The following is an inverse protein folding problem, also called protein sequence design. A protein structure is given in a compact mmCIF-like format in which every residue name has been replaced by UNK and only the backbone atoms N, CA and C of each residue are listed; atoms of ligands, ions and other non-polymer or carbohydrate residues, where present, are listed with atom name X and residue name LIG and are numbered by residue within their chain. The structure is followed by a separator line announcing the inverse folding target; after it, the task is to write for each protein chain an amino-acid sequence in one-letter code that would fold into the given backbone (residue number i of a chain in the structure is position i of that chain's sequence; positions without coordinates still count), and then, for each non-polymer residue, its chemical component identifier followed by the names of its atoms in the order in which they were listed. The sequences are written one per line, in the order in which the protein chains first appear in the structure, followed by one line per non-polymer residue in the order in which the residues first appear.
data_IF_168384103174
#
_entry.id   IF_168384103174
#
_cell.length_a   1.000
_cell.length_b   1.000
_cell.length_c   1.000
_cell.angle_alpha   90.00
_cell.angle_beta   90.00
_cell.angle_gamma   90.00
#
_symmetry.space_group_name_H-M   'P 1'
#
loop_
_entity.id
_entity.type
_entity.pdbx_description
1 polymer ?
#
# COMPACT_ATOMS: atom_id res chain seq x y z
N UNK A 1 23.27 -13.30 0.18
CA UNK A 1 22.38 -13.36 -0.82
C UNK A 1 22.53 -14.56 -1.76
N UNK A 2 23.71 -15.68 -1.58
CA UNK A 2 24.19 -16.59 -2.64
C UNK A 2 23.40 -17.96 -2.13
N UNK A 3 22.29 -18.05 -1.22
CA UNK A 3 22.21 -19.08 -1.07
C UNK A 3 20.25 -19.08 -1.63
N UNK A 4 20.09 -17.54 -1.45
CA UNK A 4 18.60 -17.20 -2.02
C UNK A 4 19.22 -16.99 -3.55
N UNK A 5 19.91 -16.83 -4.08
CA UNK A 5 19.91 -16.70 -5.54
C UNK A 5 19.97 -18.63 -5.86
N UNK A 6 20.69 -18.98 -5.50
CA UNK A 6 20.00 -20.77 -5.70
C UNK A 6 18.86 -21.46 -5.51
N UNK A 7 18.12 -20.88 -4.53
CA UNK A 7 16.79 -21.14 -4.44
C UNK A 7 15.29 -19.84 -5.39
N UNK A 8 15.86 -19.61 -5.97
CA UNK A 8 15.23 -18.44 -7.09
C UNK A 8 14.31 -19.47 -7.78
N UNK A 9 13.01 -19.63 -8.05
CA UNK A 9 12.06 -19.92 -8.67
C UNK A 9 13.03 -19.78 -10.27
N UNK A 10 13.17 -20.84 -11.23
CA UNK A 10 13.30 -20.50 -12.55
C UNK A 10 12.96 -20.24 -13.63
N UNK A 11 11.06 -20.96 -13.48
CA UNK A 11 10.05 -20.33 -14.26
C UNK A 11 9.50 -19.25 -14.30
N UNK A 12 9.77 -18.20 -13.22
CA UNK A 12 9.14 -16.49 -13.10
C UNK A 12 9.94 -15.78 -14.32
N UNK A 13 8.90 -15.16 -14.93
CA UNK A 13 9.25 -14.37 -15.99
C UNK A 13 10.44 -12.99 -15.01
N UNK A 14 11.18 -12.64 -15.83
CA UNK A 14 11.83 -11.28 -16.44
C UNK A 14 11.20 -10.29 -15.71
N UNK A 15 11.81 -9.29 -15.17
CA UNK A 15 11.26 -7.92 -14.60
C UNK A 15 12.36 -7.47 -16.15
N UNK A 16 11.82 -5.75 -16.22
CA UNK A 16 12.45 -5.35 -17.36
C UNK A 16 14.14 -5.55 -17.47
N UNK A 17 14.52 -5.51 -16.23
CA UNK A 17 16.02 -5.99 -16.64
C UNK A 17 16.91 -6.83 -17.56
N UNK A 18 15.33 -8.08 -17.93
CA UNK A 18 15.65 -9.50 -18.84
C UNK A 18 16.54 -10.50 -18.18
N UNK A 19 16.99 -10.17 -16.49
CA UNK A 19 17.83 -11.20 -15.72
C UNK A 19 16.52 -12.20 -15.65
N UNK A 20 16.43 -13.87 -16.35
CA UNK A 20 15.77 -14.79 -15.75
C UNK A 20 16.68 -15.30 -14.55
N UNK A 21 15.44 -16.16 -13.84
CA UNK A 21 15.88 -16.52 -12.73
C UNK A 21 16.96 -17.82 -12.72
N UNK A 22 17.07 -18.11 -13.89
CA UNK A 22 18.08 -19.08 -14.33
C UNK A 22 19.39 -18.79 -14.45
N UNK A 23 19.82 -16.86 -14.55
CA UNK A 23 20.91 -16.22 -14.98
C UNK A 23 21.61 -16.23 -13.28
N UNK A 24 20.60 -16.21 -12.45
CA UNK A 24 20.70 -16.02 -10.80
C UNK A 24 21.32 -17.04 -10.16
N UNK A 25 20.90 -18.32 -10.89
CA UNK A 25 21.13 -19.56 -10.10
C UNK A 25 22.30 -19.70 -10.48
N UNK A 26 22.69 -19.93 -12.12
CA UNK A 26 23.95 -20.49 -12.50
C UNK A 26 25.09 -19.16 -12.09
N UNK A 27 24.88 -18.42 -11.86
CA UNK A 27 26.12 -17.40 -11.34
C UNK A 27 26.26 -17.00 -9.92
N UNK A 28 25.04 -17.89 -9.25
CA UNK A 28 25.03 -17.27 -7.74
C UNK A 28 26.48 -17.15 -6.73
N UNK A 29 27.44 -17.79 -7.30
CA UNK A 29 29.02 -17.59 -6.05
C UNK A 29 29.24 -16.41 -6.58
N UNK A 30 29.81 -15.94 -8.14
CA UNK A 30 29.92 -14.97 -8.31
C UNK A 30 29.12 -13.23 -8.41
N UNK A 31 27.57 -13.80 -8.92
CA UNK A 31 26.90 -12.34 -8.23
C UNK A 31 26.50 -11.88 -6.91
N UNK A 32 26.58 -12.74 -5.76
CA UNK A 32 26.23 -12.77 -4.93
C UNK A 32 26.67 -11.60 -3.79
N UNK A 33 28.19 -11.65 -4.29
CA UNK A 33 28.82 -10.62 -3.55
C UNK A 33 28.43 -9.02 -3.85
N UNK A 34 28.42 -9.17 -4.87
CA UNK A 34 28.05 -7.27 -5.66
C UNK A 34 26.74 -7.02 -5.49
N UNK A 35 25.88 -7.88 -5.43
CA UNK A 35 24.36 -7.45 -4.90
C UNK A 35 24.39 -7.94 -3.54
N UNK A 36 25.01 -8.45 -2.53
CA UNK A 36 24.87 -7.79 -1.17
C UNK A 36 25.39 -6.39 -0.94
N UNK A 37 26.83 -6.31 -1.47
CA UNK A 37 27.43 -4.66 -1.61
C UNK A 37 26.62 -3.64 -2.08
N UNK A 38 25.41 -4.01 -3.19
CA UNK A 38 24.86 -3.18 -3.39
C UNK A 38 22.85 -2.69 -2.33
N UNK A 39 22.71 -4.08 -1.50
CA UNK A 39 21.86 -4.17 -1.03
C UNK A 39 22.09 -3.23 0.06
N UNK A 40 23.17 -3.46 0.96
CA UNK A 40 23.73 -3.03 2.14
C UNK A 40 24.17 -1.29 1.85
N UNK A 41 24.90 -1.10 0.74
CA UNK A 41 24.73 0.40 0.09
C UNK A 41 23.49 1.05 0.21
N UNK A 42 22.42 0.42 -0.31
CA UNK A 42 20.91 1.05 -0.27
C UNK A 42 20.40 1.21 1.24
N UNK A 43 20.89 0.04 1.84
CA UNK A 43 20.41 0.72 3.27
C UNK A 43 20.87 1.93 4.02
N UNK A 44 22.27 1.89 4.20
CA UNK A 44 23.22 2.87 4.41
C UNK A 44 22.58 4.54 3.92
N UNK A 45 22.29 4.42 2.67
CA UNK A 45 22.37 5.78 1.77
C UNK A 45 20.90 6.19 1.77
N UNK A 46 19.76 5.24 2.00
CA UNK A 46 18.31 4.96 1.67
C UNK A 46 17.82 5.17 0.19
N UNK A 47 19.03 4.91 -0.74
CA UNK A 47 19.03 5.11 -1.98
C UNK A 47 18.82 4.02 -2.91
N UNK A 48 17.54 3.46 -3.05
CA UNK A 48 17.59 2.31 -4.64
C UNK A 48 17.93 2.24 -5.52
N UNK A 49 19.15 1.37 -6.57
CA UNK A 49 19.02 1.83 -7.49
C UNK A 49 18.13 1.42 -8.78
N UNK A 50 17.93 2.88 -9.37
CA UNK A 50 16.36 2.81 -10.44
C UNK A 50 16.57 2.03 -11.20
N UNK A 51 17.55 0.71 -11.42
CA UNK A 51 17.21 -0.43 -12.69
C UNK A 51 16.48 -1.46 -11.44
N UNK A 52 16.27 -1.47 -10.50
CA UNK A 52 15.31 -2.41 -9.30
C UNK A 52 13.95 -1.86 -8.80
N UNK A 53 13.72 -0.19 -8.91
CA UNK A 53 12.54 0.18 -9.24
C UNK A 53 11.81 0.11 -10.13
N UNK A 54 12.37 0.07 -11.73
CA UNK A 54 11.65 -0.74 -12.96
C UNK A 54 10.84 -1.55 -12.29
N UNK A 55 9.52 -1.82 -13.15
CA UNK A 55 8.81 -3.01 -13.81
C UNK A 55 8.08 -3.01 -14.98
N UNK A 56 7.85 -4.11 -14.99
CA UNK A 56 6.55 -4.02 -16.36
C UNK A 56 5.46 -4.57 -15.58
N UNK A 57 4.19 -3.68 -15.96
CA UNK A 57 3.20 -4.15 -15.34
C UNK A 57 1.97 -5.12 -16.35
N UNK A 58 2.08 -5.90 -15.99
CA UNK A 58 0.85 -7.08 -16.63
C UNK A 58 -0.35 -7.09 -15.98
N UNK A 59 -1.13 -7.13 -17.07
CA UNK A 59 -2.95 -6.82 -16.53
C UNK A 59 -3.33 -8.53 -16.21
N UNK A 60 -3.86 -8.67 -15.16
CA UNK A 60 -4.33 -9.88 -14.75
C UNK A 60 -5.93 -9.84 -14.23
N UNK A 61 -6.66 -10.18 -15.12
CA UNK A 61 -8.13 -10.40 -15.20
C UNK A 61 -8.53 -10.66 -13.61
N UNK A 62 -9.60 -9.66 -12.86
CA UNK A 62 -10.54 -10.11 -11.39
C UNK A 62 -11.37 -10.77 -11.63
N UNK A 63 -11.93 -10.83 -12.49
CA UNK A 63 -13.16 -11.28 -13.36
C UNK A 63 -13.31 -11.93 -14.80
N UNK A 64 -13.87 -13.25 -14.72
CA UNK A 64 -13.61 -13.66 -16.50
C UNK A 64 -13.75 -13.09 -17.06
N UNK A 65 -14.90 -12.25 -17.39
CA UNK A 65 -15.18 -10.89 -18.28
C UNK A 65 -14.61 -9.46 -17.58
N UNK A 66 -13.72 -9.42 -18.37
CA UNK A 66 -13.38 -7.62 -17.58
C UNK A 66 -13.65 -6.59 -18.67
N UNK A 67 -14.58 -5.91 -18.30
CA UNK A 67 -15.23 -4.81 -18.41
C UNK A 67 -14.69 -3.29 -19.05
N UNK A 68 -13.81 -2.93 -17.92
CA UNK A 68 -13.13 -2.21 -17.88
C UNK A 68 -11.68 -2.24 -17.39
N UNK A 69 -10.75 -0.86 -17.37
CA UNK A 69 -9.23 -1.23 -16.55
C UNK A 69 -9.01 -1.93 -15.10
N UNK A 70 -10.47 -1.44 -14.41
CA UNK A 70 -10.44 -1.28 -13.33
C UNK A 70 -10.80 -3.16 -12.77
N UNK A 71 -11.11 -3.68 -13.89
CA UNK A 71 -11.27 -5.15 -13.74
C UNK A 71 -10.19 -5.85 -14.13
N UNK A 72 -8.86 -4.99 -13.90
CA UNK A 72 -7.97 -5.66 -13.88
C UNK A 72 -6.99 -5.32 -12.71
N UNK A 73 -5.82 -6.92 -12.33
CA UNK A 73 -4.91 -6.43 -10.83
C UNK A 73 -3.59 -5.91 -11.90
N UNK A 74 -3.12 -4.69 -11.76
CA UNK A 74 -2.04 -4.81 -12.49
C UNK A 74 -0.99 -5.41 -11.99
N UNK A 75 -0.27 -6.31 -12.22
CA UNK A 75 0.60 -7.36 -11.66
C UNK A 75 2.48 -6.57 -12.53
N UNK A 76 3.20 -6.14 -11.16
CA UNK A 76 4.08 -5.40 -11.68
C UNK A 76 5.10 -6.44 -11.53
N UNK A 77 5.78 -6.60 -12.91
CA UNK A 77 7.21 -7.54 -12.66
C UNK A 77 8.06 -6.83 -12.32
N UNK A 78 8.84 -6.98 -11.42
CA UNK A 78 10.44 -6.55 -10.94
C UNK A 78 11.44 -7.51 -11.38
N UNK A 79 13.04 -6.85 -11.25
CA UNK A 79 13.75 -7.41 -11.50
C UNK A 79 14.32 -9.07 -10.58
N UNK A 80 14.25 -9.64 -11.61
CA UNK A 80 14.51 -11.39 -10.24
C UNK A 80 15.59 -11.16 -9.24
N UNK A 81 16.58 -10.13 -9.07
CA UNK A 81 17.29 -10.14 -8.01
C UNK A 81 16.45 -9.56 -6.88
N UNK A 82 15.50 -9.07 -7.13
CA UNK A 82 14.51 -8.09 -5.89
C UNK A 82 13.57 -9.16 -5.41
N UNK A 83 13.92 -10.62 -5.97
CA UNK A 83 12.45 -11.65 -5.68
C UNK A 83 13.28 -12.51 -4.03
N UNK A 84 14.43 -13.10 -4.46
CA UNK A 84 14.55 -13.69 -3.39
C UNK A 84 14.95 -12.85 -2.19
N UNK A 85 14.28 -12.88 -0.81
CA UNK A 85 14.70 -12.13 0.04
C UNK A 85 14.66 -13.02 1.50
N UNK A 86 15.70 -12.52 1.91
CA UNK A 86 15.97 -12.95 3.55
C UNK A 86 16.62 -11.54 4.53
N UNK A 87 16.06 -11.66 5.88
CA UNK A 87 16.53 -11.03 7.10
C UNK A 87 17.88 -11.67 7.97
N UNK A 88 18.83 -10.64 8.06
CA UNK A 88 19.33 -11.14 9.31
C UNK A 88 19.38 -10.29 10.38
N UNK A 89 19.10 -11.10 11.30
CA UNK A 89 19.28 -9.77 12.68
C UNK A 89 20.49 -10.65 13.99
N UNK A 90 21.55 -10.32 14.13
CA UNK A 90 22.80 -10.68 14.70
C UNK A 90 22.94 -12.46 14.21
N UNK A 91 22.97 -13.04 14.98
CA UNK A 91 23.45 -14.60 13.98
C UNK A 91 22.53 -15.64 13.46
N UNK A 92 21.06 -14.86 13.01
CA UNK A 92 20.05 -15.27 12.55
C UNK A 92 19.54 -14.92 11.40
N UNK A 93 19.66 -16.04 10.62
CA UNK A 93 19.03 -15.68 9.25
C UNK A 93 17.92 -16.40 8.77
N UNK A 94 16.94 -15.44 8.59
CA UNK A 94 15.21 -15.99 8.35
C UNK A 94 15.54 -17.12 6.34
N UNK A 95 14.45 -17.72 6.47
CA UNK A 95 14.21 -18.59 5.25
C UNK A 95 14.24 -17.15 3.94
N UNK A 96 14.66 -17.93 2.97
CA UNK A 96 14.87 -17.73 1.98
C UNK A 96 13.14 -17.30 1.11
N UNK A 97 12.55 -16.33 0.88
CA UNK A 97 11.29 -16.11 0.55
C UNK A 97 11.45 -15.42 -1.22
N UNK A 98 10.98 -15.92 -1.86
CA UNK A 98 10.89 -15.70 -3.80
C UNK A 98 9.90 -15.14 -3.86
N UNK A 99 9.94 -13.33 -4.41
CA UNK A 99 8.80 -12.76 -5.08
C UNK A 99 8.60 -13.02 -6.11
N UNK A 100 7.40 -12.52 -6.84
CA UNK A 100 7.30 -12.17 -8.77
C UNK A 100 7.04 -10.89 -9.20
N UNK A 101 6.19 -10.41 -8.63
CA UNK A 101 5.95 -9.02 -9.02
C UNK A 101 5.50 -7.82 -7.71
N UNK A 102 5.73 -6.99 -7.46
CA UNK A 102 5.69 -5.82 -6.48
C UNK A 102 6.26 -6.91 -5.37
N UNK A 103 5.57 -5.99 -4.25
CA UNK A 103 5.63 -6.79 -2.74
C UNK A 103 4.75 -7.99 -3.13
N UNK A 104 4.52 -9.30 -3.23
CA UNK A 104 3.64 -10.04 -3.55
C UNK A 104 2.50 -10.10 -1.94
N UNK A 105 1.24 -10.00 -2.36
CA UNK A 105 0.37 -10.36 -1.44
C UNK A 105 0.76 -11.78 -0.88
N UNK A 106 1.14 -11.40 1.36
CA UNK A 106 1.35 -13.15 1.82
C UNK A 106 3.03 -12.90 1.58
N UNK A 107 3.98 -11.90 0.91
CA UNK A 107 5.32 -12.28 1.49
C UNK A 107 5.46 -11.03 2.80
N UNK A 108 5.92 -11.76 3.81
CA UNK A 108 6.50 -11.05 5.20
C UNK A 108 7.50 -10.04 4.49
N UNK A 109 8.21 -9.99 3.86
CA UNK A 109 9.32 -8.32 3.53
C UNK A 109 8.25 -6.99 2.58
N UNK A 110 7.05 -7.77 2.38
CA UNK A 110 6.65 -7.40 1.24
C UNK A 110 6.10 -5.64 2.01
N UNK A 111 5.34 -5.80 3.26
CA UNK A 111 5.24 -4.93 3.95
C UNK A 111 5.78 -3.78 4.47
N UNK A 112 7.03 -4.29 4.55
CA UNK A 112 8.39 -3.44 5.18
C UNK A 112 8.94 -3.00 3.88
N UNK A 113 9.00 -3.54 2.86
CA UNK A 113 9.52 -2.78 1.31
C UNK A 113 9.19 -1.87 1.01
N UNK A 114 7.17 -1.93 1.27
CA UNK A 114 6.79 -0.48 0.59
C UNK A 114 6.60 0.00 1.65
N UNK A 115 7.07 -0.15 3.03
CA UNK A 115 7.33 1.16 4.41
C UNK A 115 8.22 1.82 3.74
N UNK A 116 9.44 1.11 3.18
CA UNK A 116 10.51 1.89 3.15
C UNK A 116 10.53 2.76 1.62
N UNK A 117 9.92 1.75 0.82
CA UNK A 117 9.66 2.67 -0.29
C UNK A 117 9.03 3.75 -0.56
N UNK A 118 7.67 4.14 0.52
CA UNK A 118 7.32 5.24 0.48
C UNK A 118 7.80 6.15 1.65
N UNK A 119 8.82 6.16 2.22
CA UNK A 119 9.07 6.29 3.77
C UNK A 119 9.46 7.74 3.61
N UNK A 120 9.75 8.29 2.56
CA UNK A 120 9.74 9.89 1.80
C UNK A 120 8.61 10.83 1.79
N UNK A 121 7.32 9.68 1.51
CA UNK A 121 6.51 10.36 1.00
C UNK A 121 6.30 11.10 2.61
N UNK A 122 6.42 12.27 3.11
CA UNK A 122 6.22 13.23 4.11
C UNK A 122 5.21 14.11 3.84
N UNK A 123 4.35 14.91 5.04
CA UNK A 123 3.86 16.43 4.54
C UNK A 123 4.77 17.44 4.38
N UNK A 124 4.80 18.22 3.71
CA UNK A 124 5.96 19.48 3.88
C UNK A 124 5.38 20.35 4.28
N UNK A 125 4.08 20.77 4.77
CA UNK A 125 3.80 21.60 5.73
C UNK A 125 3.41 21.64 6.93
N UNK A 126 3.97 22.28 8.20
CA UNK A 126 3.07 22.14 9.42
C UNK A 126 1.93 21.95 9.83
N UNK A 127 0.99 22.71 8.89
CA UNK A 127 -0.37 22.43 8.65
C UNK A 127 -0.88 21.58 8.37
N UNK A 128 -0.45 20.73 7.76
CA UNK A 128 -0.85 19.21 6.92
C UNK A 128 -0.11 18.35 7.98
N UNK A 129 -1.05 16.97 7.12
CA UNK A 129 -0.18 15.61 8.09
C UNK A 129 -0.60 14.32 7.01
N UNK A 130 0.18 13.61 6.31
CA UNK A 130 0.94 12.47 5.69
C UNK A 130 0.55 11.11 6.11
N UNK A 131 -0.31 10.89 6.64
CA UNK A 131 -1.18 9.45 7.22
C UNK A 131 -1.01 8.24 6.43
N UNK A 132 -0.04 7.15 6.19
CA UNK A 132 0.12 6.46 5.95
C UNK A 132 -0.08 4.67 6.06
N UNK A 133 -0.94 3.99 5.98
CA UNK A 133 -1.30 2.77 6.02
C UNK A 133 -1.08 1.85 4.55
N UNK A 134 -0.55 1.28 4.36
CA UNK A 134 0.57 0.68 3.02
C UNK A 134 -0.24 1.42 2.01
N UNK A 135 -1.06 1.02 1.15
CA UNK A 135 -1.44 1.74 -0.09
C UNK A 135 -2.88 2.79 0.08
N UNK A 136 -3.48 2.85 1.31
CA UNK A 136 -3.65 3.92 1.66
C UNK A 136 -3.39 5.11 2.33
N UNK A 137 -3.19 6.20 1.84
CA UNK A 137 -2.44 7.48 2.39
C UNK A 137 -3.42 8.33 2.18
N UNK A 138 -3.40 9.14 3.52
CA UNK A 138 -4.57 10.28 3.91
C UNK A 138 -3.67 11.78 3.99
N UNK A 139 -4.24 12.66 3.01
CA UNK A 139 -3.71 14.36 3.45
C UNK A 139 -4.83 14.55 4.35
N UNK A 140 -4.45 15.43 5.46
CA UNK A 140 -5.20 15.79 6.28
C UNK A 140 -4.00 17.39 6.34
N UNK A 141 -5.18 18.29 6.40
CA UNK A 141 -4.72 19.49 6.02
C UNK A 141 -5.77 20.39 7.13
N UNK A 142 -5.62 21.66 7.96
CA UNK A 142 -6.25 22.24 8.70
C UNK A 142 -6.68 23.67 7.89
N UNK A 143 -7.47 23.77 8.07
CA UNK A 143 -8.98 25.13 7.09
C UNK A 143 -8.40 26.01 8.07
N UNK A 144 -8.01 26.76 8.06
CA UNK A 144 -8.13 28.28 9.13
C UNK A 144 -8.31 29.63 8.34
N UNK A 145 -9.31 30.55 8.98
CA UNK A 145 -10.18 31.35 7.97
C UNK A 145 -10.48 31.39 6.94
N UNK A 146 -10.72 30.02 6.82
CA UNK A 146 -11.49 29.44 5.23
C UNK A 146 -10.48 29.94 4.04
N UNK A 147 -9.13 29.52 4.71
CA UNK A 147 -8.09 29.18 3.46
C UNK A 147 -7.35 27.58 3.87
N UNK A 148 -7.40 27.34 2.88
CA UNK A 148 -7.02 25.75 2.57
C UNK A 148 -5.98 25.19 1.48
N UNK A 149 -5.20 27.02 1.48
CA UNK A 149 -3.91 26.61 0.37
C UNK A 149 -3.10 25.53 0.59
N UNK A 150 -2.59 25.72 2.17
CA UNK A 150 -1.33 24.55 2.62
C UNK A 150 -2.21 23.14 1.91
N UNK A 151 -3.37 22.63 2.67
CA UNK A 151 -3.87 21.45 2.17
C UNK A 151 -3.97 21.50 0.43
N UNK A 152 -4.09 22.40 -0.76
CA UNK A 152 -4.31 21.88 -1.24
C UNK A 152 -2.72 22.28 -2.47
N UNK A 153 -1.75 22.51 -1.42
CA UNK A 153 -0.21 22.97 -1.78
C UNK A 153 0.13 21.43 -1.70
N UNK A 154 -0.27 20.66 -0.39
CA UNK A 154 0.15 19.39 -0.08
C UNK A 154 -0.68 18.20 -0.90
N UNK A 155 -2.00 18.67 -1.86
CA UNK A 155 -2.17 17.41 -2.31
C UNK A 155 -1.43 17.68 -4.02
N UNK A 156 -0.94 18.93 -4.18
CA UNK A 156 0.26 18.51 -5.79
C UNK A 156 1.48 18.17 -5.51
N UNK A 157 1.75 18.61 -4.42
CA UNK A 157 3.11 17.88 -3.89
C UNK A 157 3.03 16.45 -4.00
N UNK A 158 1.72 15.41 -3.10
CA UNK A 158 1.79 14.61 -3.17
C UNK A 158 1.54 13.95 -4.63
N UNK A 159 0.86 14.51 -5.54
CA UNK A 159 0.93 14.40 -6.88
C UNK A 159 1.43 13.89 -7.72
N UNK A 160 3.05 15.36 -7.57
CA UNK A 160 3.88 15.08 -8.18
C UNK A 160 4.98 14.18 -7.65
N UNK A 161 5.12 14.07 -6.25
CA UNK A 161 5.77 12.82 -5.52
C UNK A 161 5.22 11.56 -6.24
N UNK A 162 4.14 11.19 -6.63
CA UNK A 162 3.58 9.86 -7.15
C UNK A 162 3.95 9.62 -8.37
N UNK A 163 4.21 10.89 -9.20
CA UNK A 163 4.15 10.70 -10.49
C UNK A 163 6.13 10.80 -10.37
N UNK A 164 6.82 11.05 -9.57
CA UNK A 164 8.27 10.91 -9.99
C UNK A 164 8.23 9.52 -9.30
N UNK A 165 7.48 8.81 -8.66
CA UNK A 165 7.67 7.62 -8.02
C UNK A 165 7.10 6.38 -8.68
N UNK A 166 6.95 6.29 -10.23
CA UNK A 166 5.85 5.86 -10.84
C UNK A 166 4.61 4.94 -10.13
N UNK A 167 4.36 5.73 -9.16
CA UNK A 167 2.56 5.54 -8.68
C UNK A 167 1.53 6.23 -9.20
N UNK A 168 0.70 5.39 -9.27
CA UNK A 168 -0.72 6.08 -9.77
C UNK A 168 -2.23 5.90 -8.78
N UNK A 169 -2.52 7.05 -9.19
CA UNK A 169 -3.48 7.83 -7.86
C UNK A 169 -4.38 7.08 -8.54
N UNK A 170 -5.73 6.54 -7.77
CA UNK A 170 -6.84 5.77 -7.78
C UNK A 170 -8.14 7.03 -7.77
N UNK A 171 -8.20 7.79 -8.10
CA UNK A 171 -9.01 9.12 -8.22
C UNK A 171 -10.65 8.36 -7.72
N UNK A 172 -10.82 7.53 -8.40
CA UNK A 172 -12.03 7.28 -8.67
C UNK A 172 -12.44 6.92 -7.20
N UNK A 173 -11.23 5.82 -6.01
CA UNK A 173 -11.09 5.27 -4.87
C UNK A 173 -10.93 6.39 -3.89
N UNK A 174 -10.24 8.10 -4.10
CA UNK A 174 -10.22 8.75 -3.13
C UNK A 174 -10.80 9.86 -2.93
N UNK A 175 -11.11 9.79 -1.82
CA UNK A 175 -12.63 10.75 -1.47
C UNK A 175 -12.49 12.08 -0.75
N UNK A 176 -13.38 12.67 -0.72
CA UNK A 176 -12.88 14.42 0.34
C UNK A 176 -13.62 14.10 1.05
N UNK A 177 -13.60 14.88 2.43
CA UNK A 177 -14.17 14.38 3.42
C UNK A 177 -13.66 16.09 4.32
N UNK A 178 -14.78 17.21 4.14
CA UNK A 178 -15.14 18.72 4.91
C UNK A 178 -15.53 18.11 6.10
N UNK A 179 -14.41 18.26 6.87
CA UNK A 179 -15.03 18.58 8.76
C UNK A 179 -15.02 19.66 8.91
N UNK A 180 -16.33 20.59 9.24
CA UNK A 180 -16.72 22.13 9.85
C UNK A 180 -17.26 21.86 10.83
N UNK A 181 -17.16 22.58 11.94
CA UNK A 181 -17.87 22.73 12.73
C UNK A 181 -18.40 24.09 13.16
N UNK A 182 -17.84 25.06 12.24
CA UNK A 182 -18.24 26.46 11.95
C UNK A 182 -19.79 26.55 11.82
N UNK A 183 -20.47 27.48 13.00
CA UNK A 183 -21.69 27.88 12.78
C UNK A 183 -22.05 28.78 11.83
N UNK A 184 -21.20 29.47 11.27
CA UNK A 184 -21.39 30.37 9.86
C UNK A 184 -21.89 29.73 8.72
N UNK A 185 -22.85 29.54 7.76
CA UNK A 185 -23.81 29.50 6.49
C UNK A 185 -22.73 28.34 5.87
N UNK A 186 -23.00 27.15 4.94
CA UNK A 186 -23.27 26.81 3.83
C UNK A 186 -21.53 27.40 3.41
N UNK A 187 -20.28 27.10 3.89
CA UNK A 187 -19.06 27.10 2.64
C UNK A 187 -19.09 26.35 1.58
N UNK A 188 -19.54 26.90 0.68
CA UNK A 188 -19.66 26.62 -0.81
C UNK A 188 -17.69 26.39 -1.20
N UNK A 189 -17.09 25.50 -0.65
CA UNK A 189 -15.74 24.62 -0.87
C UNK A 189 -15.93 24.20 -2.58
N UNK A 190 -14.75 25.16 -3.39
CA UNK A 190 -14.83 24.06 -5.22
C UNK A 190 -14.39 23.01 -4.80
N UNK A 191 -14.87 21.85 -5.53
CA UNK A 191 -14.28 20.97 -5.72
C UNK A 191 -12.91 20.45 -6.17
N UNK A 192 -12.47 19.47 -5.37
CA UNK A 192 -10.93 19.48 -5.75
C UNK A 192 -10.93 18.46 -7.46
N UNK A 193 -9.94 19.17 -7.88
CA UNK A 193 -9.83 18.71 -9.04
C UNK A 193 -7.97 18.25 -8.80
N UNK A 194 -7.94 16.67 -9.47
CA UNK A 194 -6.73 15.87 -9.42
C UNK A 194 -6.68 15.14 -11.06
N UNK A 195 -5.09 15.64 -11.67
CA UNK A 195 -5.37 14.90 -12.90
C UNK A 195 -6.36 15.66 -13.92
N UNK A 196 -7.42 16.53 -13.91
CA UNK A 196 -8.21 17.09 -14.23
C UNK A 196 -9.81 16.34 -14.05
N UNK A 197 -9.29 15.15 -13.20
CA UNK A 197 -10.76 14.74 -12.98
C UNK A 197 -10.97 15.48 -11.37
N UNK A 198 -12.57 15.55 -11.14
CA UNK A 198 -13.51 15.94 -9.93
C UNK A 198 -13.10 14.85 -9.32
N UNK A 199 -12.44 15.06 -7.96
CA UNK A 199 -12.78 14.29 -6.25
C UNK A 199 -14.21 14.48 -5.83
N UNK A 200 -14.53 13.34 -6.14
CA UNK A 200 -15.99 13.04 -5.04
C UNK A 200 -15.83 13.40 -3.35
N UNK A 201 -16.41 14.45 -3.23
CA UNK A 201 -16.55 14.78 -1.83
C UNK A 201 -17.56 13.68 -1.16
N UNK A 202 -17.28 13.44 0.04
CA UNK A 202 -18.36 12.85 0.56
C UNK A 202 -18.82 13.12 2.29
N UNK A 203 -19.80 13.13 2.92
CA UNK A 203 -20.12 13.32 4.28
C UNK A 203 -19.96 12.21 4.93
N UNK A 204 -19.32 11.07 4.57
CA UNK A 204 -18.56 10.08 5.61
C UNK A 204 -18.67 8.67 4.57
N UNK A 205 -17.67 8.00 4.81
CA UNK A 205 -16.77 7.16 4.36
C UNK A 205 -16.10 6.18 5.57
N UNK A 206 -15.54 4.85 4.84
CA UNK A 206 -15.05 3.83 5.76
C UNK A 206 -13.67 4.03 5.57
N UNK A 207 -12.81 4.55 6.43
CA UNK A 207 -11.23 4.43 6.59
C UNK A 207 -10.61 3.31 7.28
N UNK A 208 -9.79 2.61 7.09
CA UNK A 208 -9.32 1.22 7.70
C UNK A 208 -10.16 0.67 9.00
N UNK A 209 -11.46 0.70 8.87
CA UNK A 209 -12.50 -0.28 9.13
C UNK A 209 -13.42 0.49 10.08
N UNK A 210 -12.93 1.69 9.90
CA UNK A 210 -13.72 2.89 10.99
C UNK A 210 -14.64 3.49 9.82
N UNK A 211 -15.63 3.62 10.39
CA UNK A 211 -16.81 4.38 9.47
C UNK A 211 -16.20 6.25 10.21
N UNK A 212 -15.94 6.64 8.92
CA UNK A 212 -15.76 8.38 9.59
C UNK A 212 -17.22 9.63 8.61
N UNK A 213 -17.52 10.29 9.76
CA UNK A 213 -18.30 11.17 8.99
C UNK A 213 -17.89 12.21 9.67
N UNK A 214 -18.57 13.37 8.37
CA UNK A 214 -18.45 15.13 9.04
C UNK A 214 -18.64 15.35 10.13
N UNK A 215 -19.55 15.02 10.47
CA UNK A 215 -20.22 15.59 12.30
C UNK A 215 -19.40 14.97 13.08
N UNK A 216 -18.06 13.85 13.07
CA UNK A 216 -17.08 13.22 14.17
C UNK A 216 -18.63 12.31 14.60
N UNK A 217 -19.61 12.07 14.61
CA UNK A 217 -20.74 11.18 15.14
C UNK A 217 -20.32 9.44 14.86
N UNK A 218 -20.11 8.95 16.08
CA UNK A 218 -19.48 7.83 16.64
C UNK A 218 -20.79 6.49 16.57
N UNK A 219 -21.95 7.27 16.18
CA UNK A 219 -23.25 6.41 16.33
C UNK A 219 -23.21 5.48 15.44
N UNK A 220 -22.99 6.07 14.00
CA UNK A 220 -23.13 4.94 13.29
C UNK A 220 -22.67 3.77 13.59
N UNK A 221 -20.91 4.31 13.84
CA UNK A 221 -19.99 3.47 13.61
C UNK A 221 -20.15 2.04 14.97
N UNK A 222 -20.73 2.50 15.72
CA UNK A 222 -21.07 1.95 17.43
C UNK A 222 -22.25 1.01 16.87
N UNK A 223 -23.29 1.59 16.54
CA UNK A 223 -24.14 0.55 16.07
C UNK A 223 -24.34 -0.57 14.93
N UNK A 224 -22.96 -0.27 14.10
CA UNK A 224 -22.83 -1.32 13.24
C UNK A 224 -21.53 -2.59 13.53
N UNK A 225 -20.75 -1.88 14.78
CA UNK A 225 -19.93 -2.74 15.52
C UNK A 225 -21.02 -4.10 16.33
N UNK A 226 -22.03 -2.93 17.11
CA UNK A 226 -22.97 -3.87 17.89
C UNK A 226 -23.61 -4.96 17.39
N UNK A 227 -24.22 -4.78 16.30
CA UNK A 227 -24.97 -5.68 15.12
C UNK A 227 -23.57 -6.78 14.79
N UNK A 228 -22.69 -6.50 14.42
CA UNK A 228 -22.05 -7.61 14.10
C UNK A 228 -21.38 -8.34 15.15
N UNK A 229 -21.06 -7.78 16.25
CA UNK A 229 -20.94 -8.89 17.35
C UNK A 229 -22.56 -9.61 17.85
N UNK A 230 -23.62 -8.77 17.98
CA UNK A 230 -24.73 -9.44 18.07
C UNK A 230 -25.25 -10.88 17.18
N UNK A 231 -24.53 -10.84 16.01
CA UNK A 231 -24.62 -11.63 14.56
C UNK A 231 -23.76 -12.47 14.97
N UNK A 232 -22.16 -12.53 15.83
CA UNK A 232 -21.25 -13.30 15.68
C UNK A 232 -21.85 -14.09 17.15
N UNK A 233 -22.24 -13.35 18.74
CA UNK A 233 -22.97 -13.88 19.35
C UNK A 233 -24.32 -14.85 19.01
N UNK A 234 -24.88 -14.76 18.44
CA UNK A 234 -26.50 -15.52 17.94
C UNK A 234 -25.67 -16.83 17.63
N UNK A 235 -24.09 -16.86 16.53
CA UNK A 235 -23.75 -18.30 16.69
C UNK A 235 -23.23 -18.65 17.71
N UNK A 236 -22.70 -18.14 18.29
CA UNK A 236 -21.45 -18.47 19.78
C UNK A 236 -22.98 -19.43 20.41
N UNK A 237 -23.76 -18.83 20.61
CA UNK A 237 -25.07 -19.18 21.41
C UNK A 237 -25.76 -20.84 21.24
N UNK A 238 -25.94 -20.42 19.96
CA UNK A 238 -26.10 -21.36 18.74
C UNK A 238 -25.16 -22.83 19.20
N UNK A 239 -23.94 -22.37 18.70
CA UNK A 239 -22.78 -22.99 19.11
C UNK A 239 -22.72 -24.44 20.55
N UNK A 240 -22.65 -23.35 21.57
CA UNK A 240 -22.80 -23.82 22.63
C UNK A 240 -23.89 -24.84 23.34
N UNK A 241 -25.47 -24.60 22.53
CA UNK A 241 -26.22 -26.02 22.59
C UNK A 241 -25.97 -27.13 21.97
N UNK A 242 -24.91 -27.42 21.13
CA UNK A 242 -24.70 -28.55 20.10
C UNK A 242 -23.45 -28.91 21.61
N UNK A 243 -23.54 -29.15 22.53
CA UNK A 243 -22.68 -29.48 24.01
C UNK A 243 -21.37 -30.26 22.64
N UNK A 244 -20.39 -28.86 21.80
CA UNK A 244 -19.34 -29.72 21.71
C UNK A 244 -18.43 -29.69 22.90
N UNK A 245 -17.88 -31.38 22.82
CA UNK A 245 -17.38 -32.16 23.59
C UNK A 245 -16.40 -31.05 24.23
N UNK A 246 -16.05 -30.72 25.63
CA UNK A 246 -14.64 -30.28 26.09
C UNK A 246 -13.29 -31.69 25.78
N UNK A 247 -12.50 -31.26 24.83
CA UNK A 247 -11.35 -31.75 24.44
C UNK A 247 -11.15 -32.72 25.49
N UNK A 248 -10.57 -34.30 25.10
CA UNK A 248 -9.70 -34.99 25.35
C UNK A 248 -8.63 -34.28 25.19
#
# INVERSE_FOLDING_TARGET
MRRAFRRVNTKKAAGPDGIKGQVLKAFANQLAHVFTEIFNLSLEQSIIPTCFKQSTIVPVPKKPQPACLNDYRPVALNSVVMKPQAVWVGKHVSPTLTLSTGAPQGCVLSPLLYSLYTYDCVAISSSTNIIKFADNTAVVGLISNNDKMAYLEEIKNLETWCQDNNLLLNISKTKELIVDFSTKQERNYQPLIINGTPMERVDSFWYLGVHIRQDISWSFHANTLVKKAQQRLYHLRRLKDFNCPQRC
#
